data_IF_236596016602
#
_entry.id   IF_236596016602
#
_cell.length_a   1.000
_cell.length_b   1.000
_cell.length_c   1.000
_cell.angle_alpha   90.00
_cell.angle_beta   90.00
_cell.angle_gamma   90.00
#
_symmetry.space_group_name_H-M   'P 1'
#
loop_
_entity.id
_entity.type
_entity.pdbx_description
1 polymer ?
#
# COMPACT_ATOMS: atom_id res chain seq x y z
N UNK A 1 9.77 -14.19 0.38
CA UNK A 1 10.42 -13.00 0.13
C UNK A 1 9.23 -11.71 0.63
N UNK A 2 9.79 -10.84 1.11
CA UNK A 2 8.76 -10.03 1.99
C UNK A 2 9.00 -8.77 1.56
N UNK A 3 7.69 -7.97 0.69
CA UNK A 3 7.56 -6.82 -0.04
C UNK A 3 6.82 -6.10 0.73
N UNK A 4 7.78 -5.06 0.65
CA UNK A 4 7.45 -3.29 1.49
C UNK A 4 6.52 -2.73 0.64
N UNK A 5 5.41 -2.41 1.04
CA UNK A 5 4.13 -1.66 -0.03
C UNK A 5 3.95 -0.44 0.66
N UNK A 6 4.38 1.10 0.48
CA UNK A 6 3.66 2.09 0.50
C UNK A 6 2.93 2.81 -0.34
N UNK A 7 2.54 3.97 -0.11
CA UNK A 7 2.40 4.87 -1.05
C UNK A 7 1.63 6.41 -0.61
N UNK A 8 1.58 7.33 -1.23
CA UNK A 8 0.44 8.42 -0.79
C UNK A 8 -0.71 8.58 -0.52
N UNK A 9 -1.63 9.33 -0.61
CA UNK A 9 -3.30 9.93 -0.46
C UNK A 9 -3.54 9.44 -2.17
N UNK A 10 -2.47 9.67 -3.30
CA UNK A 10 -2.91 9.99 -4.49
C UNK A 10 -2.74 8.14 -5.43
N UNK A 11 -1.69 7.17 -4.66
CA UNK A 11 -1.70 6.31 -5.06
C UNK A 11 -2.39 5.09 -4.04
N UNK A 12 -3.10 5.24 -3.18
CA UNK A 12 -3.71 4.42 -2.37
C UNK A 12 -4.40 3.66 -3.19
N UNK A 13 -5.55 4.03 -3.76
CA UNK A 13 -5.92 2.78 -4.84
C UNK A 13 -5.32 1.96 -5.61
N UNK A 14 -4.67 2.48 -5.98
CA UNK A 14 -3.01 1.62 -6.68
C UNK A 14 -2.16 0.72 -5.69
N UNK A 15 -2.12 1.12 -4.62
CA UNK A 15 -1.23 0.18 -3.59
C UNK A 15 -2.28 -1.41 -2.98
N UNK A 16 -3.60 -0.98 -2.97
CA UNK A 16 -4.41 -1.65 -2.42
C UNK A 16 -4.43 -2.42 -3.63
N UNK A 17 -4.88 -2.07 -5.06
CA UNK A 17 -4.73 -3.32 -5.67
C UNK A 17 -3.64 -3.95 -6.52
N UNK A 18 -2.17 -3.42 -6.00
CA UNK A 18 -1.19 -4.11 -6.38
C UNK A 18 -0.97 -5.35 -4.44
N UNK A 19 -1.31 -4.25 -3.45
CA UNK A 19 -1.64 -5.79 -2.61
C UNK A 19 -2.62 -7.11 -2.49
N UNK A 20 -3.71 -6.73 -3.11
CA UNK A 20 -4.14 -7.82 -3.49
C UNK A 20 -4.11 -8.70 -4.19
N UNK A 21 -3.06 -8.38 -6.06
CA UNK A 21 -2.65 -9.17 -6.36
C UNK A 21 -0.76 -9.88 -5.86
N UNK A 22 -0.59 -9.11 -5.06
CA UNK A 22 0.72 -9.85 -4.17
C UNK A 22 0.01 -11.03 -3.01
N UNK A 23 -0.98 -10.36 -2.65
CA UNK A 23 -1.44 -11.63 -1.71
C UNK A 23 -2.06 -12.61 -2.56
N UNK A 24 -2.81 -12.52 -3.74
CA UNK A 24 -3.24 -13.32 -4.35
C UNK A 24 -2.25 -14.79 -5.14
N UNK A 25 -0.89 -14.26 -4.91
CA UNK A 25 0.50 -14.79 -5.12
C UNK A 25 1.38 -15.37 -4.28
N UNK A 26 0.87 -15.49 -3.03
CA UNK A 26 0.93 -15.90 -1.51
C UNK A 26 2.66 -15.29 -1.41
N UNK A 27 2.56 -13.72 -1.86
CA UNK A 27 4.04 -13.49 -1.20
C UNK A 27 3.63 -12.52 0.03
N UNK A 28 4.18 -12.01 0.76
CA UNK A 28 4.27 -11.79 2.11
C UNK A 28 4.50 -10.35 1.98
N UNK A 29 3.50 -9.36 2.31
CA UNK A 29 3.14 -7.71 2.21
C UNK A 29 3.44 -7.51 3.58
N UNK A 30 4.53 -6.18 3.47
CA UNK A 30 4.42 -5.65 4.74
C UNK A 30 3.57 -4.00 3.94
N UNK A 31 2.74 -3.97 4.62
CA UNK A 31 2.01 -2.48 4.46
C UNK A 31 2.82 -1.72 4.86
N UNK A 32 3.58 -0.82 4.53
CA UNK A 32 3.85 0.74 5.20
C UNK A 32 2.96 2.39 5.35
N UNK A 33 1.97 1.52 4.93
CA UNK A 33 0.85 3.29 4.52
C UNK A 33 0.86 3.57 2.61
N UNK A 34 -0.09 4.61 3.66
CA UNK A 34 -0.94 5.34 4.13
C UNK A 34 -2.38 4.37 3.88
N UNK A 35 -3.25 4.17 4.93
CA UNK A 35 -4.27 3.18 5.12
C UNK A 35 -5.23 3.53 5.09
N UNK A 36 -5.56 5.24 4.27
CA UNK A 36 -6.71 5.72 4.10
C UNK A 36 -6.61 6.69 2.50
N UNK A 37 -7.63 7.13 1.96
CA UNK A 37 -7.49 7.80 0.71
C UNK A 37 -8.01 9.88 1.64
N UNK A 38 -7.70 9.62 2.78
CA UNK A 38 -7.93 10.88 3.43
C UNK A 38 -7.15 11.76 3.23
N UNK A 39 -7.28 12.96 3.01
CA UNK A 39 -5.69 14.46 2.68
C UNK A 39 -4.95 13.62 3.82
N UNK A 40 -3.93 13.44 3.84
CA UNK A 40 -2.10 13.37 4.97
C UNK A 40 -1.77 14.53 4.21
N UNK A 41 -1.40 15.57 4.97
CA UNK A 41 -0.01 16.47 4.53
C UNK A 41 1.46 15.77 4.84
N UNK A 42 2.20 15.24 3.48
CA UNK A 42 3.71 15.07 3.81
C UNK A 42 3.90 16.00 4.68
N UNK A 43 4.61 15.81 5.96
CA UNK A 43 5.37 14.36 6.08
C UNK A 43 4.62 13.55 7.19
N UNK A 44 3.42 13.31 7.48
CA UNK A 44 3.16 12.75 8.13
C UNK A 44 3.51 11.25 7.96
#
# INVERSE_FOLDING_TARGET
>A
MKIALGSDHGGFELKEAIKEYLLAKEYQVIDCGVDSSRSVDYPE
#
